data_IF_707653858205
#
_entry.id   IF_707653858205
#
_cell.length_a   1.000
_cell.length_b   1.000
_cell.length_c   1.000
_cell.angle_alpha   90.00
_cell.angle_beta   90.00
_cell.angle_gamma   90.00
#
_symmetry.space_group_name_H-M   'P 1'
#
loop_
_entity.id
_entity.type
_entity.pdbx_description
1 polymer ?
#
# COMPACT_ATOMS: atom_id res chain seq x y z
N UNK A 1 -17.82 -3.31 8.17
CA UNK A 1 -16.29 -3.04 8.85
C UNK A 1 -15.73 -2.01 9.09
N UNK A 2 -16.55 -1.14 9.12
CA UNK A 2 -15.71 0.32 9.96
C UNK A 2 -17.40 1.05 10.53
N UNK A 3 -16.95 2.22 10.66
CA UNK A 3 -18.28 2.36 11.96
C UNK A 3 -19.14 3.84 10.99
N UNK A 4 -18.35 3.64 9.33
CA UNK A 4 -19.41 4.85 8.66
C UNK A 4 -21.04 3.60 8.40
N UNK A 5 -21.08 3.09 9.11
CA UNK A 5 -21.97 1.90 8.72
C UNK A 5 -22.56 1.39 10.15
N UNK A 6 -23.83 1.52 10.23
CA UNK A 6 -24.51 0.54 11.45
C UNK A 6 -24.06 -0.86 11.54
N UNK A 7 -23.55 -1.75 12.94
CA UNK A 7 -23.38 -2.65 12.92
C UNK A 7 -24.66 -3.83 12.08
N UNK A 8 -24.17 -4.83 11.37
CA UNK A 8 -25.23 -5.84 11.00
C UNK A 8 -25.32 -6.63 12.00
N UNK A 9 -24.75 -7.30 12.37
CA UNK A 9 -24.08 -8.10 13.83
C UNK A 9 -23.85 -7.21 14.84
N UNK A 10 -24.14 -8.17 16.11
CA UNK A 10 -24.14 -7.54 17.57
C UNK A 10 -23.32 -9.11 18.31
N UNK A 11 -22.69 -8.60 19.77
CA UNK A 11 -22.94 -10.16 20.83
C UNK A 11 -22.29 -9.63 21.60
N UNK A 12 -22.76 -10.62 22.86
CA UNK A 12 -22.58 -10.44 24.30
C UNK A 12 -21.00 -10.91 24.50
N UNK A 13 -20.49 -11.82 23.99
CA UNK A 13 -19.28 -12.84 23.85
C UNK A 13 -18.18 -11.69 23.64
N UNK A 14 -17.67 -12.20 24.79
CA UNK A 14 -16.34 -11.37 25.15
C UNK A 14 -14.90 -12.56 24.41
N UNK A 15 -14.08 -11.49 24.30
CA UNK A 15 -12.97 -12.11 24.02
C UNK A 15 -11.63 -11.92 25.15
N UNK A 16 -10.87 -12.16 24.95
CA UNK A 16 -9.29 -12.24 26.12
C UNK A 16 -8.22 -12.37 25.24
N UNK A 17 -6.88 -11.34 25.81
CA UNK A 17 -6.05 -11.28 25.07
C UNK A 17 -5.08 -12.85 24.80
N UNK A 18 -5.44 -13.56 25.30
CA UNK A 18 -5.09 -14.67 25.05
C UNK A 18 -5.69 -15.70 23.94
N UNK A 19 -6.76 -15.36 24.06
CA UNK A 19 -7.50 -16.02 22.30
C UNK A 19 -7.09 -15.44 21.34
N UNK A 20 -7.25 -13.68 21.28
CA UNK A 20 -6.57 -13.30 20.46
C UNK A 20 -5.62 -13.39 19.85
N UNK A 21 -4.31 -13.94 20.60
CA UNK A 21 -3.00 -13.97 20.45
C UNK A 21 -3.10 -15.35 20.00
N UNK A 22 -3.80 -16.72 20.13
CA UNK A 22 -3.54 -18.02 19.96
C UNK A 22 -3.97 -17.51 18.26
N UNK A 23 -4.97 -16.90 17.97
CA UNK A 23 -5.20 -17.20 16.39
C UNK A 23 -4.82 -15.98 15.74
N UNK A 24 -3.89 -14.78 15.65
CA UNK A 24 -3.01 -14.14 15.13
C UNK A 24 -1.88 -14.75 13.87
N UNK A 25 -1.33 -15.93 14.65
CA UNK A 25 -0.75 -16.74 13.13
C UNK A 25 -1.52 -16.93 12.29
N UNK A 26 -2.78 -17.52 12.54
CA UNK A 26 -3.51 -18.21 11.54
C UNK A 26 -3.51 -16.74 10.15
N UNK A 27 -3.14 -15.13 10.45
CA UNK A 27 -3.50 -14.33 9.58
C UNK A 27 -2.54 -13.62 9.09
N UNK A 28 -0.82 -14.22 9.30
CA UNK A 28 0.10 -13.53 9.06
C UNK A 28 1.03 -14.93 7.82
N UNK A 29 1.46 -14.27 7.05
CA UNK A 29 1.98 -14.61 5.74
C UNK A 29 0.92 -14.16 4.54
N UNK A 30 1.09 -15.25 3.58
CA UNK A 30 0.39 -15.07 2.40
C UNK A 30 -0.97 -15.91 2.42
N UNK A 31 -2.08 -15.14 2.31
CA UNK A 31 -3.42 -15.18 2.73
C UNK A 31 -4.13 -14.75 1.85
N UNK A 32 -5.44 -15.93 1.32
CA UNK A 32 -6.36 -15.19 0.62
C UNK A 32 -7.45 -14.02 0.73
N UNK A 33 -7.47 -13.29 1.03
CA UNK A 33 -8.49 -12.06 1.55
C UNK A 33 -9.56 -11.45 0.61
N UNK A 34 -10.87 -11.77 1.07
CA UNK A 34 -12.02 -10.91 0.39
C UNK A 34 -11.88 -9.48 0.60
N UNK A 35 -11.65 -9.17 -0.38
CA UNK A 35 -11.47 -7.38 -0.48
C UNK A 35 -13.14 -6.70 0.18
N UNK A 36 -13.22 -5.48 0.60
CA UNK A 36 -14.85 -4.97 0.91
C UNK A 36 -15.06 -4.47 0.24
N UNK A 37 -16.82 -4.94 0.06
CA UNK A 37 -17.54 -4.53 -0.85
C UNK A 37 -17.00 -2.87 -1.18
N UNK A 38 -16.86 -2.38 0.22
CA UNK A 38 -16.96 -0.76 -0.09
C UNK A 38 -15.26 -0.38 -0.52
N UNK A 39 -15.02 -0.78 -1.55
CA UNK A 39 -13.84 -0.61 -2.26
C UNK A 39 -13.90 -0.10 -3.65
N UNK A 40 -12.88 0.45 -4.04
CA UNK A 40 -11.89 0.73 -5.04
C UNK A 40 -12.23 0.04 -6.21
N UNK A 41 -12.27 -1.44 -5.80
CA UNK A 41 -11.87 -2.39 -6.83
C UNK A 41 -13.12 -2.49 -7.91
N UNK A 42 -12.55 -2.65 -9.23
CA UNK A 42 -13.66 -2.78 -10.48
C UNK A 42 -13.85 -4.49 -10.07
N UNK A 43 -15.35 -4.18 -10.90
CA UNK A 43 -16.11 -5.70 -10.93
C UNK A 43 -16.54 -4.85 -12.19
N UNK A 44 -16.33 -5.90 -13.11
CA UNK A 44 -16.83 -5.37 -15.07
C UNK A 44 -16.85 -3.68 -15.40
N UNK A 45 -15.60 -3.58 -14.92
CA UNK A 45 -15.77 -1.89 -15.45
C UNK A 45 -16.30 -0.86 -14.55
N UNK A 46 -16.97 -1.44 -13.38
CA UNK A 46 -17.58 -0.25 -12.58
C UNK A 46 -16.50 -0.73 -10.83
N UNK A 47 -16.64 0.31 -10.09
CA UNK A 47 -16.16 0.48 -9.04
C UNK A 47 -16.97 -0.16 -7.75
N UNK A 48 -16.83 -1.00 -7.36
CA UNK A 48 -17.40 -2.21 -6.16
C UNK A 48 -18.75 -1.13 -5.32
N UNK A 49 -17.71 -0.29 -4.40
CA UNK A 49 -18.46 0.94 -3.86
C UNK A 49 -19.60 1.37 -3.98
N UNK A 50 -19.84 1.80 -5.86
CA UNK A 50 -20.68 2.54 -6.52
C UNK A 50 -21.90 1.46 -6.82
N UNK A 51 -21.53 0.50 -6.81
CA UNK A 51 -22.54 -0.81 -7.17
C UNK A 51 -23.60 -0.95 -5.73
N UNK A 52 -22.41 -1.12 -4.64
CA UNK A 52 -23.03 -1.41 -3.34
C UNK A 52 -24.06 -0.52 -2.79
N UNK A 53 -23.48 0.64 -3.02
CA UNK A 53 -24.75 1.92 -2.87
C UNK A 53 -25.51 2.17 -4.00
N UNK A 54 -25.84 1.32 -4.80
CA UNK A 54 -27.30 1.21 -5.35
C UNK A 54 -27.76 -0.16 -5.22
N UNK A 55 -27.67 -0.68 -4.16
CA UNK A 55 -27.98 -1.95 -3.20
C UNK A 55 -27.95 -3.36 -4.04
N UNK A 56 -26.61 -3.23 -4.90
CA UNK A 56 -26.41 -4.25 -6.13
C UNK A 56 -25.58 -5.40 -5.10
N UNK A 57 -26.24 -6.63 -4.89
CA UNK A 57 -25.14 -7.71 -4.48
C UNK A 57 -23.67 -7.61 -5.07
N UNK A 58 -22.74 -7.49 -4.41
CA UNK A 58 -21.44 -8.12 -5.25
C UNK A 58 -20.50 -9.12 -4.91
N UNK A 59 -20.20 -9.69 -5.61
CA UNK A 59 -19.06 -10.74 -4.96
C UNK A 59 -18.10 -10.37 -5.82
N UNK A 60 -17.08 -10.63 -4.37
CA UNK A 60 -15.76 -10.30 -4.82
C UNK A 60 -14.73 -11.31 -4.89
N UNK A 61 -14.22 -11.87 -5.71
CA UNK A 61 -12.90 -12.60 -5.26
C UNK A 61 -12.39 -12.55 -4.14
N UNK A 62 -11.72 -13.49 -3.79
CA UNK A 62 -10.55 -13.38 -3.09
C UNK A 62 -9.31 -13.68 -3.61
N UNK A 63 -8.38 -12.13 -2.99
CA UNK A 63 -7.30 -11.74 -3.75
C UNK A 63 -6.02 -12.47 -2.54
N UNK A 64 -4.91 -12.65 -3.05
CA UNK A 64 -3.41 -13.28 -2.52
C UNK A 64 -2.71 -11.47 -1.52
N UNK A 65 -3.02 -11.96 -0.72
CA UNK A 65 -2.47 -10.52 0.86
C UNK A 65 -0.93 -10.86 0.95
N UNK A 66 -0.02 -9.99 1.58
CA UNK A 66 1.03 -10.67 2.32
C UNK A 66 0.95 -10.14 3.57
N UNK A 67 0.63 -10.25 4.61
CA UNK A 67 0.75 -9.82 6.05
C UNK A 67 2.07 -10.06 6.73
N UNK A 68 2.98 -9.17 7.18
CA UNK A 68 4.29 -9.68 7.31
C UNK A 68 4.16 -9.67 8.99
N UNK A 69 3.25 -8.74 9.43
CA UNK A 69 3.11 -9.30 11.09
C UNK A 69 1.91 -8.50 11.67
N UNK A 70 1.30 -8.97 12.65
CA UNK A 70 0.59 -8.23 13.28
C UNK A 70 0.89 -8.81 14.92
N UNK A 71 0.95 -7.24 15.72
CA UNK A 71 0.72 -7.52 16.93
C UNK A 71 -0.37 -7.09 18.05
N UNK A 72 -0.89 -7.27 19.14
CA UNK A 72 -1.65 -7.11 20.32
C UNK A 72 -1.30 -5.86 20.49
N UNK A 73 -0.93 -4.87 20.77
CA UNK A 73 -0.55 -3.24 21.83
C UNK A 73 -0.62 -3.03 22.42
N UNK A 74 -2.40 -3.03 22.43
CA UNK A 74 -2.93 -2.59 24.04
C UNK A 74 -4.49 -2.88 23.74
N UNK A 75 -4.84 -3.14 24.92
CA UNK A 75 -6.78 -3.66 24.81
C UNK A 75 -6.71 -2.31 25.64
N UNK A 76 -7.70 -1.77 24.69
CA UNK A 76 -8.13 -0.32 25.34
C UNK A 76 -9.73 -0.16 26.23
N UNK A 77 -10.11 -1.48 25.74
CA UNK A 77 -11.43 -2.05 26.78
C UNK A 77 -11.58 -3.40 26.62
N UNK A 78 -12.94 -3.64 27.21
CA UNK A 78 -13.51 -4.58 27.31
C UNK A 78 -13.91 -5.57 25.75
N UNK A 79 -13.74 -4.34 24.92
CA UNK A 79 -14.43 -5.11 23.57
C UNK A 79 -13.56 -4.56 22.21
N UNK A 80 -12.27 -3.92 23.37
CA UNK A 80 -11.61 -2.10 21.92
C UNK A 80 -10.12 -2.95 22.18
N UNK A 81 -9.40 -3.16 21.18
CA UNK A 81 -8.52 -3.51 21.05
C UNK A 81 -7.35 -2.55 20.05
N UNK A 82 -5.90 -2.34 20.73
CA UNK A 82 -5.21 -1.56 19.13
C UNK A 82 -3.89 -3.17 18.83
N UNK A 83 -4.00 -2.97 17.43
CA UNK A 83 -3.12 -3.33 16.86
C UNK A 83 -1.95 -2.83 16.02
N UNK A 84 -0.73 -3.15 15.93
CA UNK A 84 0.36 -3.37 14.91
C UNK A 84 -0.02 -3.96 14.05
N UNK A 85 -0.21 -3.58 12.39
CA UNK A 85 0.16 -4.71 11.35
C UNK A 85 0.70 -3.64 10.60
N UNK A 86 1.82 -4.94 9.87
CA UNK A 86 3.15 -4.84 9.02
C UNK A 86 2.10 -5.76 7.76
N UNK A 87 1.99 -4.94 6.66
CA UNK A 87 1.29 -5.27 5.38
C UNK A 87 1.75 -5.05 4.04
N UNK A 88 1.84 -5.84 2.72
CA UNK A 88 2.16 -5.45 1.75
C UNK A 88 1.37 -4.55 0.79
N UNK A 89 0.84 -3.74 0.03
CA UNK A 89 0.01 -3.26 -1.13
C UNK A 89 -0.75 -3.96 -1.80
N UNK A 90 -2.05 -3.44 -1.24
CA UNK A 90 -3.25 -4.30 -1.84
C UNK A 90 -3.93 -5.26 -0.69
N UNK A 91 -3.60 -4.73 0.69
CA UNK A 91 -4.22 -5.12 2.09
C UNK A 91 -5.05 -4.36 2.52
N UNK A 92 -6.27 -4.91 2.75
CA UNK A 92 -7.84 -4.22 3.59
C UNK A 92 -7.37 -4.46 5.02
N UNK A 93 -7.19 -3.48 5.86
CA UNK A 93 -7.35 -3.83 6.98
C UNK A 93 -8.56 -4.11 8.02
N UNK A 94 -9.71 -3.67 6.75
CA UNK A 94 -11.14 -3.69 7.64
C UNK A 94 -11.26 -5.46 7.28
N UNK A 95 -10.56 -5.79 6.64
CA UNK A 95 -11.12 -7.45 6.16
C UNK A 95 -9.93 -8.17 7.08
N UNK A 96 -8.72 -7.72 7.62
CA UNK A 96 -8.45 -8.35 8.69
C UNK A 96 -8.97 -7.98 9.95
N UNK A 97 -9.71 -6.89 10.67
CA UNK A 97 -10.80 -7.11 11.10
C UNK A 97 -11.66 -7.91 11.01
N UNK A 98 -12.24 -8.17 10.21
CA UNK A 98 -13.55 -9.41 9.96
C UNK A 98 -12.94 -10.80 9.94
N UNK A 99 -11.66 -11.15 9.55
CA UNK A 99 -10.81 -12.23 9.37
C UNK A 99 -10.73 -12.79 10.82
N UNK A 100 -10.18 -11.70 11.84
CA UNK A 100 -9.87 -11.83 12.86
C UNK A 100 -11.30 -12.36 13.77
N UNK A 101 -12.00 -11.15 13.75
CA UNK A 101 -13.44 -11.74 14.18
C UNK A 101 -14.03 -13.05 13.62
N UNK A 102 -13.71 -13.44 12.95
CA UNK A 102 -14.03 -15.03 12.36
C UNK A 102 -13.70 -16.06 13.34
N UNK A 103 -12.16 -15.62 12.99
CA UNK A 103 -10.77 -16.65 13.46
C UNK A 103 -11.82 -17.02 15.44
N UNK A 104 -12.11 -16.22 16.09
CA UNK A 104 -12.87 -15.89 17.45
C UNK A 104 -13.88 -15.90 17.20
N UNK A 105 -14.80 -16.78 16.20
CA UNK A 105 -16.34 -16.84 16.05
C UNK A 105 -16.67 -15.65 16.85
N UNK A 106 -16.55 -14.38 17.07
CA UNK A 106 -16.94 -13.03 16.73
C UNK A 106 -17.25 -12.14 16.30
N UNK A 107 -18.69 -10.92 16.03
CA UNK A 107 -18.30 -9.80 15.07
C UNK A 107 -17.46 -9.11 15.40
N UNK A 108 -16.62 -8.35 14.72
CA UNK A 108 -15.50 -7.16 14.36
C UNK A 108 -15.50 -6.43 13.41
N UNK A 109 -15.17 -4.91 13.75
CA UNK A 109 -15.36 -3.63 13.02
C UNK A 109 -13.91 -3.06 13.66
N UNK A 110 -13.45 -2.42 12.40
CA UNK A 110 -12.02 -1.41 12.72
C UNK A 110 -12.84 -0.35 13.24
N UNK A 111 -12.56 0.39 14.55
CA UNK A 111 -12.98 1.60 15.00
C UNK A 111 -12.35 2.69 14.62
N UNK A 112 -10.37 2.85 14.55
CA UNK A 112 -9.71 3.58 13.70
C UNK A 112 -9.08 3.15 13.37
N UNK A 113 -7.81 3.78 12.37
CA UNK A 113 -6.76 3.55 11.21
C UNK A 113 -5.78 4.47 11.31
N UNK A 114 -4.66 4.42 11.60
CA UNK A 114 -4.05 5.43 11.28
C UNK A 114 -2.61 4.40 10.62
N UNK A 115 -2.30 4.84 9.47
CA UNK A 115 -0.56 4.51 8.39
C UNK A 115 0.06 5.21 9.22
N UNK A 116 1.32 4.31 9.66
CA UNK A 116 2.45 4.91 10.56
C UNK A 116 3.70 5.15 9.18
N UNK A 117 3.36 4.16 8.16
CA UNK A 117 4.75 4.14 7.69
C UNK A 117 3.86 3.74 6.00
N UNK A 118 4.26 4.39 4.79
CA UNK A 118 4.14 3.89 3.50
C UNK A 118 5.54 3.93 2.72
N UNK A 119 6.52 2.64 2.30
CA UNK A 119 7.13 3.08 1.90
C UNK A 119 8.50 3.21 3.01
N UNK A 120 8.93 4.72 2.66
CA UNK A 120 9.96 5.25 3.48
C UNK A 120 9.56 6.31 4.05
N UNK A 121 8.38 6.86 3.87
CA UNK A 121 7.45 7.60 4.60
C UNK A 121 7.19 7.11 5.66
N UNK A 122 7.13 8.04 6.85
CA UNK A 122 7.07 7.54 8.11
C UNK A 122 6.08 8.64 8.66
N UNK A 123 5.24 8.32 9.53
CA UNK A 123 4.19 9.63 10.30
C UNK A 123 5.28 10.29 10.81
N UNK A 124 5.99 10.19 11.34
CA UNK A 124 6.52 11.18 11.77
C UNK A 124 8.11 12.13 11.34
N UNK A 125 8.23 11.36 9.72
CA UNK A 125 8.67 12.40 8.74
C UNK A 125 7.76 13.38 8.23
N UNK A 126 6.15 12.96 8.25
CA UNK A 126 5.37 13.71 7.25
C UNK A 126 4.90 15.05 7.80
N UNK A 127 4.59 15.96 7.04
CA UNK A 127 3.91 17.34 7.12
C UNK A 127 2.78 17.22 6.81
N UNK A 128 1.95 18.28 8.09
CA UNK A 128 0.59 18.29 7.80
C UNK A 128 -0.06 19.47 7.03
N UNK A 129 -1.17 19.95 6.18
CA UNK A 129 -1.36 20.57 5.48
C UNK A 129 -0.46 22.10 5.90
N UNK A 130 -1.01 22.31 7.60
CA UNK A 130 -0.49 23.77 7.92
C UNK A 130 1.21 23.92 7.64
N UNK A 131 1.58 22.50 8.07
CA UNK A 131 2.77 22.99 8.05
C UNK A 131 3.57 23.03 7.07
N UNK A 132 2.93 22.35 5.75
CA UNK A 132 3.35 22.93 4.67
C UNK A 132 3.08 24.05 4.17
N UNK A 133 1.97 24.94 3.99
CA UNK A 133 1.56 26.30 3.90
C UNK A 133 2.34 26.95 4.36
N UNK A 134 2.87 26.51 6.00
CA UNK A 134 3.83 27.63 6.34
C UNK A 134 5.64 27.78 6.05
N UNK A 135 5.60 25.95 5.49
CA UNK A 135 7.18 26.09 5.30
C UNK A 135 7.57 25.68 4.04
N UNK A 136 6.55 25.70 3.19
CA UNK A 136 6.26 25.89 1.65
C UNK A 136 7.15 24.71 1.25
N UNK A 137 6.23 24.19 -0.27
CA UNK A 137 6.84 23.01 -0.76
C UNK A 137 8.51 22.56 -0.84
N UNK A 138 8.87 23.86 -1.21
CA UNK A 138 10.19 23.31 -1.35
C UNK A 138 11.07 22.40 -0.14
N UNK A 139 10.35 22.59 1.02
CA UNK A 139 11.19 21.82 2.67
C UNK A 139 10.28 21.12 2.26
N UNK A 140 9.05 20.56 2.16
CA UNK A 140 8.02 19.20 2.48
C UNK A 140 8.34 18.29 1.08
N UNK A 141 9.25 18.59 0.11
CA UNK A 141 9.09 17.65 -1.10
C UNK A 141 11.04 16.71 -1.07
N UNK A 142 10.47 15.06 -1.02
CA UNK A 142 11.27 14.28 -1.34
C UNK A 142 11.77 14.25 -2.69
N UNK A 143 13.03 14.33 -3.11
CA UNK A 143 13.83 13.73 -4.60
C UNK A 143 12.85 12.75 -5.14
N UNK A 144 12.13 12.60 -6.10
CA UNK A 144 11.99 11.28 -6.59
C UNK A 144 12.98 10.31 -6.22
N UNK A 145 14.34 10.45 -6.62
CA UNK A 145 15.28 9.25 -6.89
C UNK A 145 15.42 8.82 -5.69
N UNK A 146 15.06 9.26 -4.13
CA UNK A 146 15.47 8.97 -3.36
C UNK A 146 14.12 8.39 -2.58
N UNK A 147 12.53 7.89 -3.66
CA UNK A 147 11.80 7.29 -2.91
C UNK A 147 11.73 5.76 -3.79
N UNK A 148 12.45 5.75 -4.45
CA UNK A 148 12.52 4.18 -5.02
C UNK A 148 14.18 3.61 -4.81
N UNK A 149 14.39 2.00 -5.02
CA UNK A 149 15.08 1.55 -4.53
C UNK A 149 15.67 0.14 -5.74
N UNK A 150 16.06 1.04 -6.45
CA UNK A 150 16.98 -0.08 -7.66
C UNK A 150 18.14 0.82 -7.96
N UNK A 151 18.72 -0.18 -8.71
CA UNK A 151 20.61 0.07 -9.02
C UNK A 151 20.49 1.23 -10.23
N UNK A 152 21.37 2.14 -10.35
CA UNK A 152 21.51 3.58 -10.35
C UNK A 152 22.18 3.32 -12.20
N UNK A 153 21.63 3.85 -12.85
CA UNK A 153 22.21 3.79 -14.32
C UNK A 153 22.47 5.08 -14.89
N UNK A 154 23.73 5.44 -14.95
CA UNK A 154 24.12 6.89 -15.65
C UNK A 154 24.36 6.86 -17.29
N UNK A 155 23.84 7.59 -17.40
CA UNK A 155 24.23 7.75 -19.01
C UNK A 155 25.01 9.16 -19.38
N UNK A 156 25.72 8.85 -20.60
CA UNK A 156 26.22 10.15 -21.09
C UNK A 156 25.56 10.69 -21.53
N UNK A 157 26.25 11.92 -21.86
CA UNK A 157 24.85 13.12 -22.70
C UNK A 157 24.30 12.47 -24.10
N UNK A 158 25.33 11.55 -24.87
CA UNK A 158 25.21 11.42 -26.00
C UNK A 158 24.08 10.20 -25.86
N UNK A 159 23.92 9.04 -25.05
CA UNK A 159 23.27 8.13 -24.39
C UNK A 159 21.75 8.56 -24.42
N UNK A 160 21.89 9.42 -23.29
CA UNK A 160 21.02 10.40 -22.90
C UNK A 160 19.59 10.72 -24.36
N UNK A 161 20.28 11.80 -24.87
CA UNK A 161 19.93 12.22 -26.11
C UNK A 161 18.81 10.90 -27.30
N UNK A 162 20.06 10.07 -27.47
CA UNK A 162 19.43 8.58 -28.05
C UNK A 162 18.28 8.11 -27.31
N UNK A 163 18.47 8.04 -26.22
CA UNK A 163 17.27 7.35 -25.41
C UNK A 163 15.87 8.26 -25.24
N UNK A 164 16.06 9.88 -24.90
CA UNK A 164 15.26 10.10 -25.12
C UNK A 164 14.29 10.82 -26.94
N UNK A 165 15.01 10.15 -27.74
CA UNK A 165 14.49 10.39 -29.38
C UNK A 165 13.83 8.79 -29.73
N UNK A 166 13.74 7.74 -28.58
CA UNK A 166 13.64 6.35 -28.28
C UNK A 166 14.39 5.53 -29.59
N UNK A 167 15.75 6.42 -29.42
CA UNK A 167 16.97 4.93 -30.00
C UNK A 167 17.38 3.98 -28.61
N UNK A 168 17.79 2.69 -28.87
CA UNK A 168 18.14 1.98 -27.69
C UNK A 168 19.10 1.55 -27.88
N UNK A 169 20.34 1.86 -26.86
CA UNK A 169 22.02 2.05 -26.84
C UNK A 169 21.78 0.14 -26.44
N UNK A 170 22.63 -0.38 -26.23
CA UNK A 170 23.11 -1.98 -25.82
C UNK A 170 23.64 -1.43 -24.25
N UNK A 171 23.02 -1.38 -23.03
CA UNK A 171 23.65 -1.65 -21.77
C UNK A 171 23.94 -3.23 -21.12
N UNK A 172 25.36 -2.95 -20.80
CA UNK A 172 26.25 -4.06 -20.25
C UNK A 172 25.61 -3.99 -18.61
N UNK A 173 24.25 -4.06 -18.58
CA UNK A 173 23.98 -4.15 -16.79
C UNK A 173 23.09 -5.48 -17.08
N UNK A 174 22.47 -6.05 -15.64
CA UNK A 174 21.40 -6.82 -15.53
C UNK A 174 19.99 -6.09 -16.17
N UNK A 175 19.42 -7.44 -16.09
CA UNK A 175 17.97 -7.34 -16.68
C UNK A 175 17.41 -6.87 -15.27
N UNK A 176 16.03 -5.59 -15.71
CA UNK A 176 15.49 -5.16 -14.62
C UNK A 176 15.03 -3.99 -14.54
N UNK A 177 14.60 -3.57 -13.37
CA UNK A 177 14.43 -1.62 -13.01
C UNK A 177 15.64 -1.28 -12.90
N UNK A 178 16.13 0.09 -13.27
CA UNK A 178 16.85 0.67 -12.90
C UNK A 178 16.60 2.10 -12.83
N UNK A 179 17.10 3.00 -11.69
CA UNK A 179 16.99 4.63 -11.59
C UNK A 179 18.07 4.81 -12.79
N UNK A 180 17.40 5.92 -13.53
CA UNK A 180 18.03 6.45 -14.92
C UNK A 180 18.59 7.91 -14.38
N UNK A 181 19.94 8.25 -14.85
CA UNK A 181 20.82 9.44 -14.58
C UNK A 181 20.89 9.79 -15.74
N UNK A 182 20.73 10.99 -16.30
CA UNK A 182 21.66 11.82 -17.08
C UNK A 182 22.34 13.02 -16.36
N UNK A 183 23.01 14.20 -17.63
CA UNK A 183 23.54 15.06 -17.21
C UNK A 183 23.23 16.07 -16.21
N UNK A 184 21.86 16.42 -16.50
CA UNK A 184 21.12 17.10 -15.67
C UNK A 184 20.63 16.43 -14.28
N UNK A 185 20.84 15.37 -13.71
CA UNK A 185 20.29 14.63 -12.59
C UNK A 185 19.27 13.01 -13.00
N UNK A 186 17.99 12.91 -12.10
CA UNK A 186 17.62 11.32 -12.24
C UNK A 186 16.64 11.97 -13.15
N UNK A 187 16.79 11.05 -14.74
CA UNK A 187 15.42 11.19 -15.37
C UNK A 187 14.48 10.54 -15.23
N UNK A 188 14.33 9.44 -14.34
CA UNK A 188 13.40 8.96 -14.08
C UNK A 188 13.65 6.68 -13.70
N UNK A 189 12.67 6.15 -13.76
CA UNK A 189 13.05 4.67 -13.63
C UNK A 189 12.77 4.11 -15.15
N UNK A 190 13.76 3.39 -15.50
CA UNK A 190 13.76 2.49 -16.56
C UNK A 190 14.10 1.24 -16.48
N UNK A 191 13.58 0.49 -17.28
CA UNK A 191 13.73 -1.52 -17.27
C UNK A 191 14.57 -1.73 -18.32
N UNK A 192 15.54 -2.22 -18.10
CA UNK A 192 16.48 -2.99 -18.88
C UNK A 192 16.16 -4.72 -19.04
N UNK A 193 16.16 -4.61 -20.68
CA UNK A 193 15.51 -6.13 -20.97
C UNK A 193 16.37 -6.40 -22.02
N UNK A 194 16.85 -7.71 -22.14
CA UNK A 194 18.41 -8.27 -23.18
C UNK A 194 19.08 -6.74 -23.73
N UNK A 195 19.68 -6.56 -22.61
CA UNK A 195 20.58 -5.40 -23.10
C UNK A 195 20.11 -3.54 -23.25
N UNK A 196 18.56 -3.58 -23.58
CA UNK A 196 17.74 -2.62 -23.79
C UNK A 196 17.25 -1.96 -22.84
N UNK A 197 17.27 -0.66 -22.82
CA UNK A 197 16.98 0.39 -21.81
C UNK A 197 15.50 1.16 -22.42
N UNK A 198 14.20 0.39 -21.67
CA UNK A 198 12.76 1.34 -21.94
C UNK A 198 12.57 2.23 -20.23
N UNK A 199 12.59 3.43 -20.73
CA UNK A 199 11.69 4.27 -19.32
C UNK A 199 10.38 3.49 -19.30
N UNK A 200 9.89 3.58 -17.89
CA UNK A 200 9.02 3.19 -17.88
C UNK A 200 7.92 4.18 -16.91
N UNK A 201 9.09 5.20 -16.40
CA UNK A 201 8.27 6.47 -15.79
C UNK A 201 9.58 7.95 -15.96
N UNK A 202 9.11 8.36 -16.52
CA UNK A 202 9.97 10.17 -16.58
C UNK A 202 9.67 10.95 -15.11
N UNK A 203 10.68 11.73 -14.31
CA UNK A 203 10.15 13.01 -14.17
C UNK A 203 10.55 14.08 -14.56
N UNK A 204 9.41 14.60 -15.15
CA UNK A 204 9.50 15.89 -15.89
C UNK A 204 9.10 16.98 -14.98
N UNK A 205 10.55 17.91 -15.74
CA UNK A 205 9.93 19.38 -14.59
C UNK A 205 8.62 19.74 -14.69
N UNK A 206 8.03 19.83 -13.17
CA UNK A 206 6.97 20.71 -13.10
C UNK A 206 6.79 22.04 -13.12
#
# INVERSE_FOLDING_TARGET
>A
LDLETEPTLTTVKRTTEKEILSVLPSLIGEVMQVPPVYSAKCVDGKRSYKLARRGVEVELQPKKVQIDDIRLVEKLSETCFRFEIDCRGGTYIRSIARDLGAALDLPATMTNLVRTRSGIFTIENSFTLDEIEEKGLSVCLVEPDKTVFYPELKLTAEEEKRLLNGLYDDFWVENGLCKVYGEAGFLGVGEVTDKKLKMKAYVRDL
#
